data_IF_718353465832
#
_entry.id   IF_718353465832
#
_cell.length_a   1.000
_cell.length_b   1.000
_cell.length_c   1.000
_cell.angle_alpha   90.00
_cell.angle_beta   90.00
_cell.angle_gamma   90.00
#
_symmetry.space_group_name_H-M   'P 1'
#
loop_
_entity.id
_entity.type
_entity.pdbx_description
1 polymer ?
#
# COMPACT_ATOMS: atom_id res chain seq x y z
N UNK A 1 1.23 2.04 24.82
CA UNK A 1 0.23 1.41 22.86
C UNK A 1 1.23 1.92 22.47
N UNK A 2 0.97 1.01 21.43
CA UNK A 2 1.28 1.26 19.76
C UNK A 2 0.00 0.91 19.07
N UNK A 3 0.59 1.79 17.91
CA UNK A 3 -0.07 0.81 16.54
C UNK A 3 0.61 0.41 15.64
N UNK A 4 -0.51 -0.60 15.40
CA UNK A 4 -0.32 -1.79 14.18
C UNK A 4 -0.97 -1.45 12.73
N UNK A 5 0.28 -1.52 12.14
CA UNK A 5 -1.07 -1.43 10.93
C UNK A 5 -0.73 -2.81 9.94
N UNK A 6 -1.66 -3.14 9.36
CA UNK A 6 -2.01 -4.76 8.93
C UNK A 6 -2.34 -4.48 7.19
N UNK A 7 -1.56 -5.37 6.20
CA UNK A 7 -1.59 -5.65 4.87
C UNK A 7 -2.37 -6.77 5.09
N UNK A 8 -4.20 -6.77 4.29
CA UNK A 8 -4.88 -8.35 4.43
C UNK A 8 -5.45 -8.16 2.93
N UNK A 9 -5.55 -9.47 2.62
CA UNK A 9 -5.94 -10.01 1.78
C UNK A 9 -7.45 -11.05 1.87
N UNK A 10 -8.07 -10.76 1.04
CA UNK A 10 -9.25 -11.31 1.55
C UNK A 10 -10.19 -11.97 -0.09
N UNK A 11 -10.84 -13.11 0.29
CA UNK A 11 -11.98 -13.24 -0.97
C UNK A 11 -13.19 -13.31 -0.40
N UNK A 12 -13.90 -11.66 -1.39
CA UNK A 12 -14.92 -11.04 -0.59
C UNK A 12 -16.11 -11.65 -0.90
N UNK A 13 -16.29 -12.49 -1.41
CA UNK A 13 -17.37 -13.81 -2.37
C UNK A 13 -18.44 -14.07 -1.07
N UNK A 14 -18.30 -14.10 0.20
CA UNK A 14 -18.84 -14.09 1.18
C UNK A 14 -19.51 -13.24 1.99
N UNK A 15 -18.86 -12.04 2.05
CA UNK A 15 -19.07 -11.02 2.25
C UNK A 15 -19.39 -9.82 2.35
N UNK A 16 -20.45 -9.14 2.82
CA UNK A 16 -21.15 -7.81 2.26
C UNK A 16 -20.21 -6.52 2.64
N UNK A 17 -18.94 -7.21 1.81
CA UNK A 17 -18.18 -5.52 1.86
C UNK A 17 -17.03 -5.89 3.29
N UNK A 18 -16.19 -4.62 3.50
CA UNK A 18 -15.51 -4.57 4.18
C UNK A 18 -15.46 -3.81 5.26
N UNK A 19 -16.59 -2.86 5.36
CA UNK A 19 -17.31 -1.82 6.57
C UNK A 19 -18.03 -3.01 7.27
N UNK A 20 -18.40 -2.95 8.60
CA UNK A 20 -19.87 -3.36 9.48
C UNK A 20 -21.18 -3.33 9.32
N UNK A 21 -21.67 -3.23 9.02
CA UNK A 21 -23.24 -2.71 8.89
C UNK A 21 -24.33 -4.94 9.12
N UNK A 22 -25.19 -4.18 9.39
CA UNK A 22 -25.98 -4.45 10.32
C UNK A 22 -26.35 -5.86 9.03
N UNK A 23 -26.46 -5.46 7.84
CA UNK A 23 -27.06 -6.79 6.81
C UNK A 23 -26.45 -8.08 6.86
N UNK A 24 -24.94 -7.94 7.09
CA UNK A 24 -24.60 -9.74 6.89
C UNK A 24 -23.28 -9.04 7.71
N UNK A 25 -22.78 -10.29 7.50
CA UNK A 25 -20.93 -10.35 7.91
C UNK A 25 -19.98 -9.59 7.19
N UNK A 26 -18.60 -9.25 7.15
CA UNK A 26 -18.22 -8.38 6.66
C UNK A 26 -16.78 -8.58 7.17
N UNK A 27 -15.86 -8.51 6.37
CA UNK A 27 -14.38 -8.29 6.44
C UNK A 27 -13.83 -7.54 8.10
N UNK A 28 -14.17 -6.16 8.13
CA UNK A 28 -14.33 -5.81 9.06
C UNK A 28 -14.43 -6.17 10.65
N UNK A 29 -15.57 -6.81 10.94
CA UNK A 29 -16.51 -7.53 11.47
C UNK A 29 -15.33 -8.93 12.39
N UNK A 30 -14.97 -9.24 11.03
CA UNK A 30 -14.27 -10.84 11.50
C UNK A 30 -12.85 -10.73 12.18
N UNK A 31 -12.21 -9.52 11.15
CA UNK A 31 -11.26 -8.87 11.54
C UNK A 31 -11.24 -8.24 13.30
N UNK A 32 -12.17 -7.84 13.30
CA UNK A 32 -12.60 -7.01 14.96
C UNK A 32 -12.53 -8.44 15.75
N UNK A 33 -13.24 -9.35 15.32
CA UNK A 33 -13.63 -10.44 16.46
C UNK A 33 -11.94 -11.16 16.39
N UNK A 34 -11.45 -11.61 15.56
CA UNK A 34 -10.48 -12.38 15.64
C UNK A 34 -8.86 -11.75 16.19
N UNK A 35 -8.63 -10.51 16.20
CA UNK A 35 -7.93 -9.77 17.19
C UNK A 35 -8.02 -9.36 18.47
N UNK A 36 -9.56 -8.93 18.27
CA UNK A 36 -9.72 -8.86 19.77
C UNK A 36 -10.09 -10.28 20.74
N UNK A 37 -10.04 -11.39 20.56
CA UNK A 37 -9.69 -12.78 21.00
C UNK A 37 -8.43 -13.07 20.91
N UNK A 38 -7.73 -12.61 20.13
CA UNK A 38 -5.99 -12.63 20.13
C UNK A 38 -5.79 -11.89 21.24
N UNK A 39 -5.57 -10.56 21.20
CA UNK A 39 -5.17 -9.69 22.67
C UNK A 39 -5.34 -9.22 23.57
N UNK A 40 -6.52 -10.01 24.09
CA UNK A 40 -7.56 -10.13 24.86
C UNK A 40 -8.20 -8.65 25.52
N UNK A 41 -8.19 -7.69 24.43
CA UNK A 41 -8.89 -6.37 24.45
C UNK A 41 -9.42 -6.16 23.60
N UNK A 42 -10.66 -4.97 23.36
CA UNK A 42 -11.33 -4.57 22.32
C UNK A 42 -10.45 -4.28 21.20
N UNK A 43 -10.78 -4.88 19.76
CA UNK A 43 -10.38 -4.27 19.28
C UNK A 43 -11.01 -3.31 17.78
N UNK A 44 -11.01 -2.49 17.49
CA UNK A 44 -11.67 -1.68 16.40
C UNK A 44 -10.35 -1.44 15.24
N UNK A 45 -10.62 -1.92 14.18
CA UNK A 45 -9.88 -1.53 12.75
C UNK A 45 -10.02 -0.92 12.43
N UNK A 46 -9.24 0.09 11.78
CA UNK A 46 -10.06 1.42 10.56
C UNK A 46 -8.87 0.96 9.14
N UNK A 47 -9.85 0.54 8.27
CA UNK A 47 -9.58 0.51 7.22
C UNK A 47 -8.88 1.51 5.58
N UNK A 48 -8.17 1.77 4.78
CA UNK A 48 -7.81 2.28 3.93
C UNK A 48 -8.78 2.31 2.72
N UNK A 49 -9.38 1.10 2.59
CA UNK A 49 -10.39 1.18 1.36
C UNK A 49 -11.38 0.54 2.01
N UNK A 50 -13.07 1.04 1.56
CA UNK A 50 -13.75 0.19 1.44
C UNK A 50 -14.31 -0.59 0.58
N UNK A 51 -14.54 -1.62 0.46
CA UNK A 51 -14.65 -2.44 -0.47
C UNK A 51 -16.43 -3.20 -1.01
N UNK A 52 -16.86 -3.09 -1.99
CA UNK A 52 -18.19 -3.09 -1.71
C UNK A 52 -18.43 -4.67 -1.46
N UNK A 53 -19.60 -5.25 -1.55
CA UNK A 53 -19.95 -6.51 -1.41
C UNK A 53 -19.28 -7.34 -2.72
N UNK A 54 -18.71 -8.72 -2.28
CA UNK A 54 -18.43 -9.35 -3.29
C UNK A 54 -17.14 -8.94 -4.28
N UNK A 55 -16.21 -7.98 -3.53
CA UNK A 55 -14.84 -7.26 -4.01
C UNK A 55 -14.00 -8.19 -3.02
N UNK A 56 -13.47 -8.35 -3.96
CA UNK A 56 -12.13 -8.86 -3.84
C UNK A 56 -10.89 -7.85 -3.21
N UNK A 57 -9.64 -8.08 -2.46
CA UNK A 57 -7.89 -7.81 -2.52
C UNK A 57 -7.41 -8.46 -1.83
N UNK A 58 -6.08 -8.24 -2.84
CA UNK A 58 -4.91 -9.15 -2.23
C UNK A 58 -3.89 -7.93 -1.19
N UNK A 59 -4.60 -6.41 -0.85
CA UNK A 59 -3.65 -5.87 -0.12
C UNK A 59 -4.60 -4.89 0.48
N UNK A 60 -5.79 -5.06 1.06
CA UNK A 60 -6.45 -3.31 2.01
C UNK A 60 -5.47 -3.42 3.19
N UNK A 61 -5.01 -2.23 3.28
CA UNK A 61 -4.43 -1.79 4.61
C UNK A 61 -5.86 -1.62 5.93
N UNK A 62 -5.42 -1.54 7.03
CA UNK A 62 -6.23 -1.55 7.95
C UNK A 62 -5.06 -0.89 9.40
N UNK A 63 -5.20 -0.54 10.37
CA UNK A 63 -4.31 0.06 11.73
C UNK A 63 -5.36 -0.28 12.60
N UNK A 64 -5.11 -0.29 13.66
CA UNK A 64 -5.30 -0.62 15.00
C UNK A 64 -4.31 -0.45 16.18
N UNK A 65 -5.44 0.11 17.61
CA UNK A 65 -4.05 0.31 18.47
C UNK A 65 -3.85 -0.72 19.74
N UNK A 66 -3.32 -0.76 20.22
CA UNK A 66 -3.25 -1.94 21.31
C UNK A 66 -2.21 -1.77 22.41
N UNK A 67 -2.48 -2.10 23.42
CA UNK A 67 -1.48 -2.43 24.66
C UNK A 67 -0.94 -3.52 24.75
N UNK A 68 -1.60 -4.01 24.32
CA UNK A 68 -0.62 -5.64 24.29
C UNK A 68 0.85 -6.15 23.33
N UNK A 69 1.69 -6.79 24.74
CA UNK A 69 3.12 -6.93 24.89
C UNK A 69 3.99 -7.42 23.61
N UNK A 70 2.31 -8.36 22.69
CA UNK A 70 3.05 -8.96 21.10
C UNK A 70 3.86 -8.21 20.23
N UNK A 71 4.87 -8.58 19.68
CA UNK A 71 5.55 -8.06 19.03
C UNK A 71 4.94 -7.68 17.37
N UNK A 72 4.60 -6.21 17.25
CA UNK A 72 4.35 -6.20 15.63
C UNK A 72 3.88 -7.12 14.57
N UNK A 73 5.19 -7.37 14.63
CA UNK A 73 5.60 -8.38 13.29
C UNK A 73 4.93 -9.71 13.70
N UNK A 74 4.62 -10.44 14.95
CA UNK A 74 4.25 -11.30 15.31
C UNK A 74 2.64 -11.59 15.03
N UNK A 75 1.68 -10.12 15.10
CA UNK A 75 0.62 -10.48 14.75
C UNK A 75 -0.48 -11.14 13.69
N UNK A 76 0.38 -10.84 12.20
CA UNK A 76 -0.23 -11.61 11.49
C UNK A 76 -0.30 -13.23 11.04
N UNK A 77 0.92 -13.41 12.33
CA UNK A 77 0.94 -15.05 12.25
C UNK A 77 0.09 -15.91 13.29
N UNK A 78 -0.11 -14.83 14.47
CA UNK A 78 -1.27 -15.57 15.62
C UNK A 78 -2.14 -15.04 14.95
N UNK A 79 -2.84 -14.19 14.44
CA UNK A 79 -4.33 -13.84 14.24
C UNK A 79 -4.48 -14.76 12.91
N UNK A 80 -3.93 -15.26 11.80
CA UNK A 80 -4.27 -16.16 10.91
C UNK A 80 -5.00 -17.08 10.97
N UNK A 81 -4.05 -18.10 12.62
CA UNK A 81 -4.85 -19.31 13.06
C UNK A 81 -6.16 -19.19 13.65
N UNK A 82 -6.90 -17.33 13.53
CA UNK A 82 -8.25 -17.65 13.99
C UNK A 82 -9.13 -17.00 12.99
N UNK A 83 -8.38 -17.02 12.00
CA UNK A 83 -9.30 -16.20 11.01
C UNK A 83 -9.35 -16.97 10.01
N UNK A 84 -10.66 -17.20 9.04
CA UNK A 84 -10.87 -18.46 8.17
C UNK A 84 -10.97 -18.53 6.93
N UNK A 85 -10.36 -19.11 6.04
CA UNK A 85 -9.48 -19.75 5.11
C UNK A 85 -9.53 -18.28 3.62
N UNK A 86 -10.35 -17.59 3.52
CA UNK A 86 -10.76 -16.37 2.70
C UNK A 86 -10.57 -15.03 3.45
N UNK A 87 -9.36 -15.17 4.61
CA UNK A 87 -9.20 -13.61 5.24
C UNK A 87 -8.08 -14.04 5.53
N UNK A 88 -7.09 -13.28 5.36
CA UNK A 88 -5.56 -13.55 5.74
C UNK A 88 -4.81 -11.75 5.97
N UNK A 89 -4.19 -12.05 6.91
CA UNK A 89 -3.37 -10.81 7.09
C UNK A 89 -1.93 -11.42 7.29
N UNK A 90 -1.40 -10.39 5.65
CA UNK A 90 -0.09 -10.63 4.74
C UNK A 90 0.86 -10.39 5.41
N UNK A 91 0.78 -9.35 6.33
CA UNK A 91 1.66 -8.37 7.31
C UNK A 91 1.31 -7.15 8.21
N UNK A 92 1.73 -7.52 9.36
CA UNK A 92 2.12 -6.53 10.62
C UNK A 92 2.96 -6.10 11.17
N UNK A 93 2.91 -4.47 11.08
CA UNK A 93 4.19 -3.86 11.59
C UNK A 93 3.91 -2.81 12.60
N UNK A 94 4.42 -2.19 13.43
CA UNK A 94 4.36 -1.26 14.35
C UNK A 94 4.41 0.21 13.45
N UNK A 95 3.52 0.87 13.43
CA UNK A 95 3.72 2.42 12.73
C UNK A 95 3.47 3.99 13.84
N UNK A 96 4.20 5.03 13.87
CA UNK A 96 3.60 5.57 14.23
C UNK A 96 2.54 6.25 14.92
N UNK A 97 2.05 6.43 15.93
CA UNK A 97 1.00 6.80 16.64
C UNK A 97 -0.13 7.69 15.64
N UNK A 98 0.70 8.78 15.11
CA UNK A 98 0.26 9.46 14.10
C UNK A 98 -0.65 9.28 12.68
N UNK A 99 -0.36 7.70 12.40
CA UNK A 99 -0.17 7.36 10.90
C UNK A 99 -1.52 7.21 10.70
N UNK A 100 -2.31 7.64 9.80
CA UNK A 100 -3.67 7.26 9.55
C UNK A 100 -3.84 6.65 8.05
N UNK A 101 -4.58 5.63 7.49
CA UNK A 101 -4.07 4.87 6.11
C UNK A 101 -5.51 5.52 5.06
N UNK A 102 -5.82 6.83 5.57
CA UNK A 102 -6.52 7.42 4.96
C UNK A 102 -6.68 9.10 4.74
N UNK A 103 -5.21 9.71 5.77
CA UNK A 103 -5.10 10.66 5.79
C UNK A 103 -3.46 11.19 5.25
N UNK A 104 -2.56 9.80 4.30
CA UNK A 104 -1.72 10.07 3.69
C UNK A 104 -1.97 9.65 2.07
N UNK A 105 -0.72 10.76 1.42
CA UNK A 105 -0.67 10.25 -0.16
C UNK A 105 -0.44 8.63 -0.11
N UNK A 106 -1.29 7.80 -1.18
CA UNK A 106 -1.20 6.80 -1.61
C UNK A 106 -1.86 6.62 -2.76
N UNK A 107 -1.19 5.88 -4.01
CA UNK A 107 -2.00 5.25 -4.99
C UNK A 107 -2.53 3.81 -4.67
N UNK A 108 -3.69 3.68 -5.08
CA UNK A 108 -4.81 2.12 -5.04
C UNK A 108 -3.86 1.40 -6.42
N UNK A 109 -4.44 0.63 -6.34
CA UNK A 109 -4.07 -0.09 -7.65
C UNK A 109 -5.68 -1.61 -7.79
N UNK A 110 -6.24 -1.50 -8.92
CA UNK A 110 -7.15 -2.18 -8.79
C UNK A 110 -7.10 -3.27 -10.07
N UNK A 111 -7.70 -3.97 -9.93
CA UNK A 111 -7.90 -5.37 -11.50
C UNK A 111 -9.22 -5.23 -11.57
N UNK A 112 -10.01 -4.93 -12.74
CA UNK A 112 -11.18 -5.77 -12.82
C UNK A 112 -10.96 -6.75 -13.83
N UNK A 113 -11.02 -8.16 -13.55
CA UNK A 113 -11.29 -9.01 -14.69
C UNK A 113 -12.42 -9.86 -15.33
N UNK A 114 -12.12 -9.85 -16.42
CA UNK A 114 -13.45 -10.40 -17.61
C UNK A 114 -13.20 -11.57 -18.56
N UNK A 115 -13.90 -12.71 -18.26
CA UNK A 115 -13.52 -13.94 -19.22
C UNK A 115 -14.25 -13.12 -20.33
N UNK A 116 -13.93 -13.21 -21.13
CA UNK A 116 -14.27 -13.23 -22.60
C UNK A 116 -13.75 -14.17 -23.26
N UNK A 117 -14.89 -15.15 -23.29
CA UNK A 117 -14.76 -16.19 -24.39
C UNK A 117 -16.10 -17.04 -24.70
N UNK A 118 -16.17 -18.01 -25.64
CA UNK A 118 -18.04 -18.42 -25.84
C UNK A 118 -18.38 -19.26 -25.06
N UNK A 119 -18.19 -19.95 -23.68
CA UNK A 119 -18.49 -21.07 -22.94
C UNK A 119 -17.94 -20.37 -21.10
N UNK A 120 -18.71 -20.27 -20.74
CA UNK A 120 -18.17 -20.06 -18.90
C UNK A 120 -17.10 -21.06 -18.88
N UNK A 121 -16.59 -20.51 -17.63
CA UNK A 121 -15.33 -21.78 -17.08
C UNK A 121 -15.73 -21.43 -15.58
N UNK A 122 -16.06 -22.89 -14.71
CA UNK A 122 -16.91 -22.67 -13.49
C UNK A 122 -15.87 -22.03 -12.77
N UNK A 123 -14.34 -22.91 -12.81
CA UNK A 123 -13.17 -22.43 -11.99
C UNK A 123 -12.72 -20.87 -12.15
N UNK A 124 -13.59 -20.23 -12.97
CA UNK A 124 -13.06 -18.22 -12.67
C UNK A 124 -14.83 -18.20 -12.63
N UNK A 125 -15.77 -18.49 -12.27
CA UNK A 125 -16.71 -17.88 -11.68
C UNK A 125 -16.81 -16.92 -10.16
N UNK A 126 -16.01 -16.98 -9.66
CA UNK A 126 -15.77 -16.29 -8.44
C UNK A 126 -14.99 -15.19 -8.63
N UNK A 127 -14.27 -15.11 -9.67
CA UNK A 127 -12.87 -14.39 -9.77
C UNK A 127 -12.89 -13.07 -11.23
N UNK A 128 -13.79 -13.45 -11.91
CA UNK A 128 -14.06 -12.81 -13.61
C UNK A 128 -15.15 -12.55 -13.20
N UNK A 129 -15.83 -11.41 -14.25
CA UNK A 129 -16.94 -11.51 -15.24
C UNK A 129 -16.84 -11.97 -16.32
N UNK A 130 -17.88 -13.31 -16.31
CA UNK A 130 -18.23 -13.22 -17.60
C UNK A 130 -18.94 -12.94 -18.54
N UNK A 131 -18.45 -12.64 -20.23
CA UNK A 131 -18.97 -12.48 -20.91
C UNK A 131 -19.04 -12.79 -22.71
N UNK A 132 -19.71 -13.65 -23.19
CA UNK A 132 -19.90 -14.16 -24.22
C UNK A 132 -19.53 -13.04 -25.50
N UNK A 133 -20.16 -12.06 -25.69
CA UNK A 133 -19.92 -10.79 -26.80
C UNK A 133 -18.39 -10.33 -26.74
N UNK A 134 -18.15 -10.47 -27.89
CA UNK A 134 -16.19 -10.19 -28.45
C UNK A 134 -16.73 -9.35 -28.15
N UNK A 135 -15.38 -8.73 -27.04
CA UNK A 135 -14.71 -7.44 -27.70
C UNK A 135 -14.02 -7.11 -27.55
N UNK A 136 -13.82 -5.59 -28.44
CA UNK A 136 -12.32 -5.67 -28.92
C UNK A 136 -11.83 -4.01 -28.10
N UNK A 137 -10.51 -5.37 -27.73
CA UNK A 137 -9.56 -4.65 -26.00
C UNK A 137 -9.25 -3.29 -26.84
N UNK A 138 -8.60 -3.29 -28.63
CA UNK A 138 -8.02 -2.13 -28.60
C UNK A 138 -8.88 -0.77 -28.40
N UNK A 139 -10.39 -0.82 -28.75
CA UNK A 139 -10.94 0.63 -28.29
C UNK A 139 -11.34 -0.01 -27.18
N UNK A 140 -11.57 -0.48 -26.08
CA UNK A 140 -11.40 -0.72 -25.09
C UNK A 140 -9.94 0.72 -24.44
N UNK A 141 -9.05 -0.20 -24.89
CA UNK A 141 -7.69 0.86 -24.59
C UNK A 141 -7.38 2.20 -24.72
N UNK A 142 -8.17 2.99 -25.87
CA UNK A 142 -8.44 4.13 -26.83
C UNK A 142 -9.50 5.05 -25.60
N UNK A 143 -10.51 4.06 -25.23
CA UNK A 143 -11.74 4.95 -24.29
C UNK A 143 -10.87 5.12 -23.35
N UNK A 144 -10.02 4.56 -22.89
CA UNK A 144 -9.75 4.02 -21.47
C UNK A 144 -8.49 5.54 -21.26
N UNK A 145 -8.14 6.09 -22.23
CA UNK A 145 -6.96 6.88 -22.39
C UNK A 145 -7.61 8.30 -22.27
N UNK A 146 -8.64 8.16 -21.80
CA UNK A 146 -9.46 9.75 -22.13
C UNK A 146 -10.01 10.01 -20.44
N UNK A 147 -9.68 8.51 -18.97
CA UNK A 147 -10.05 8.65 -18.28
C UNK A 147 -8.56 9.17 -17.46
N UNK A 148 -7.88 9.02 -18.17
CA UNK A 148 -6.34 9.58 -17.20
C UNK A 148 -6.20 11.02 -17.20
N UNK A 149 -5.78 10.95 -15.72
CA UNK A 149 -5.55 12.62 -15.54
C UNK A 149 -6.36 12.75 -14.09
N UNK A 150 -6.53 14.38 -13.93
CA UNK A 150 -7.24 14.81 -12.65
C UNK A 150 -8.55 15.22 -13.30
N UNK A 151 -9.59 14.24 -12.87
CA UNK A 151 -11.04 14.38 -13.27
C UNK A 151 -11.99 14.92 -12.47
N UNK A 152 -13.56 15.69 -12.57
CA UNK A 152 -14.65 15.08 -11.58
C UNK A 152 -15.26 13.89 -12.30
N UNK A 153 -15.36 12.54 -11.97
CA UNK A 153 -15.84 11.23 -12.01
C UNK A 153 -17.17 11.20 -11.67
N UNK A 154 -18.09 12.62 -11.31
CA UNK A 154 -19.75 12.46 -10.62
C UNK A 154 -19.92 11.25 -11.87
N UNK A 155 -19.88 11.19 -13.11
CA UNK A 155 -20.60 9.87 -14.32
C UNK A 155 -20.51 8.73 -13.90
N UNK A 156 -19.00 8.87 -13.29
CA UNK A 156 -18.67 7.05 -12.80
C UNK A 156 -18.72 7.16 -11.43
N UNK A 157 -19.79 7.77 -10.26
CA UNK A 157 -20.05 7.47 -9.26
C UNK A 157 -21.25 7.18 -9.05
N UNK A 158 -21.81 6.20 -8.02
CA UNK A 158 -23.19 6.12 -8.10
C UNK A 158 -23.64 7.13 -6.86
N UNK A 159 -24.90 7.44 -7.51
CA UNK A 159 -25.76 8.55 -6.96
C UNK A 159 -25.82 8.49 -5.54
N UNK A 160 -25.51 7.88 -4.80
CA UNK A 160 -25.59 7.81 -2.98
C UNK A 160 -24.28 8.00 -3.12
N UNK A 161 -23.61 9.20 -3.02
CA UNK A 161 -22.30 9.38 -2.56
C UNK A 161 -22.04 9.82 -1.17
N UNK A 162 -21.56 9.63 -0.45
CA UNK A 162 -20.90 10.08 0.66
C UNK A 162 -19.13 10.61 0.73
N UNK A 163 -18.91 11.08 -0.79
CA UNK A 163 -18.03 12.14 -0.41
C UNK A 163 -18.13 13.31 -0.90
N UNK A 164 -17.92 14.21 -0.18
CA UNK A 164 -17.72 15.44 -0.61
C UNK A 164 -16.95 15.94 -1.69
N UNK A 165 -16.20 15.45 -2.35
CA UNK A 165 -15.30 15.89 -4.14
C UNK A 165 -15.35 14.40 -4.64
N UNK A 166 -15.46 14.89 -5.56
CA UNK A 166 -15.77 13.92 -6.39
C UNK A 166 -14.66 14.06 -7.70
N UNK A 167 -13.52 14.93 -7.86
CA UNK A 167 -12.18 15.00 -8.43
C UNK A 167 -11.33 13.86 -7.66
N UNK A 168 -10.90 13.26 -8.84
CA UNK A 168 -9.88 11.90 -8.81
C UNK A 168 -8.55 12.24 -9.67
N UNK A 169 -7.57 12.02 -9.16
CA UNK A 169 -6.22 10.96 -10.27
C UNK A 169 -6.08 10.09 -10.75
N UNK A 170 -6.27 9.64 -11.51
CA UNK A 170 -6.05 8.20 -12.33
C UNK A 170 -4.90 8.29 -13.20
N UNK A 171 -3.56 8.06 -12.35
CA UNK A 171 -2.75 7.99 -12.94
C UNK A 171 -2.08 6.80 -14.21
N UNK A 172 -2.80 5.80 -14.27
CA UNK A 172 -2.36 4.62 -15.33
C UNK A 172 -4.26 3.86 -15.20
N UNK A 173 -4.16 3.35 -16.64
CA UNK A 173 -5.44 2.30 -17.16
C UNK A 173 -4.81 1.78 -18.13
N UNK A 174 -4.77 0.39 -17.89
CA UNK A 174 -4.33 -0.61 -18.72
C UNK A 174 -5.00 -1.49 -18.94
N UNK A 175 -5.57 -2.00 -20.26
CA UNK A 175 -6.11 -2.52 -21.10
C UNK A 175 -5.85 -4.17 -21.50
N UNK A 176 -5.58 -5.28 -20.74
CA UNK A 176 -4.72 -6.80 -21.53
C UNK A 176 -5.76 -7.51 -21.89
N UNK A 177 -5.43 -8.44 -23.01
CA UNK A 177 -6.03 -9.54 -22.99
C UNK A 177 -5.01 -10.72 -22.76
N UNK A 178 -4.83 -11.59 -21.95
CA UNK A 178 -4.39 -12.62 -21.34
C UNK A 178 -4.38 -13.73 -22.43
N UNK A 179 -3.48 -14.68 -22.53
CA UNK A 179 -3.93 -15.85 -23.14
C UNK A 179 -4.89 -17.18 -22.73
N UNK A 180 -5.55 -16.60 -21.97
CA UNK A 180 -6.32 -17.31 -20.98
C UNK A 180 -7.79 -16.92 -21.30
N UNK A 181 -7.43 -16.13 -22.36
CA UNK A 181 -9.33 -15.33 -22.66
C UNK A 181 -9.87 -14.17 -21.26
N UNK A 182 -8.83 -14.10 -20.64
CA UNK A 182 -8.65 -13.23 -19.39
C UNK A 182 -8.42 -11.41 -20.09
N UNK A 183 -9.69 -10.80 -20.17
CA UNK A 183 -9.41 -8.95 -20.11
C UNK A 183 -8.85 -8.70 -18.82
N UNK A 184 -7.79 -8.20 -18.59
CA UNK A 184 -7.68 -7.21 -17.50
C UNK A 184 -7.92 -6.04 -17.56
N UNK A 185 -8.33 -4.89 -16.52
CA UNK A 185 -8.48 -3.83 -16.83
C UNK A 185 -7.97 -3.30 -15.33
N UNK A 186 -6.76 -2.25 -15.42
CA UNK A 186 -5.69 -1.98 -14.20
C UNK A 186 -5.96 -0.71 -14.42
N UNK A 187 -6.59 -0.25 -13.25
CA UNK A 187 -6.68 1.10 -12.80
C UNK A 187 -5.48 1.66 -11.38
N UNK A 188 -4.81 2.60 -11.54
CA UNK A 188 -4.44 2.82 -10.51
C UNK A 188 -4.47 4.77 -10.76
N UNK A 189 -4.82 4.97 -9.44
CA UNK A 189 -5.24 6.77 -8.36
C UNK A 189 -5.32 6.68 -7.14
N UNK A 190 -5.04 8.53 -7.07
CA UNK A 190 -4.90 8.73 -6.02
C UNK A 190 -6.28 8.46 -4.71
N UNK A 191 -7.27 7.76 -5.69
CA UNK A 191 -8.51 7.22 -4.73
C UNK A 191 -9.37 6.80 -5.77
N UNK A 192 -10.48 6.12 -5.27
CA UNK A 192 -11.98 5.69 -6.26
C UNK A 192 -13.32 6.21 -5.44
N UNK A 193 -14.37 6.81 -5.96
CA UNK A 193 -15.12 6.77 -5.55
C UNK A 193 -16.17 5.57 -5.25
N UNK A 194 -17.33 5.58 -4.86
CA UNK A 194 -18.46 4.82 -4.34
C UNK A 194 -18.43 3.65 -5.78
N UNK A 195 -18.35 2.52 -6.36
CA UNK A 195 -18.41 1.64 -7.42
C UNK A 195 -17.64 2.26 -8.73
N UNK A 196 -16.68 3.59 -8.73
CA UNK A 196 -16.28 3.67 -9.86
C UNK A 196 -15.06 2.88 -10.54
N UNK A 197 -14.31 2.44 -10.06
CA UNK A 197 -14.03 0.88 -10.53
C UNK A 197 -14.46 0.27 -11.83
N UNK A 198 -15.92 0.10 -11.26
CA UNK A 198 -16.96 -0.73 -11.52
C UNK A 198 -17.97 -0.77 -12.93
N UNK A 199 -17.78 1.20 -12.49
CA UNK A 199 -18.78 2.00 -13.41
C UNK A 199 -17.53 2.06 -14.85
N UNK A 200 -16.69 2.67 -14.62
CA UNK A 200 -15.70 2.35 -15.49
C UNK A 200 -15.35 1.26 -16.22
N UNK A 201 -14.94 0.02 -15.35
CA UNK A 201 -15.47 -1.10 -16.49
C UNK A 201 -16.38 -1.60 -17.25
N UNK A 202 -17.36 -1.47 -16.59
CA UNK A 202 -19.24 -1.47 -17.76
C UNK A 202 -18.78 -0.36 -18.96
N UNK A 203 -18.12 0.52 -18.50
CA UNK A 203 -18.27 1.60 -19.79
C UNK A 203 -17.61 0.97 -21.16
N UNK A 204 -15.98 0.89 -20.33
CA UNK A 204 -15.38 0.01 -21.36
C UNK A 204 -16.18 -1.29 -22.01
N UNK A 205 -16.36 -2.07 -21.45
CA UNK A 205 -17.41 -3.08 -22.14
C UNK A 205 -18.32 -2.49 -23.10
N UNK A 206 -19.25 -1.74 -22.73
CA UNK A 206 -19.93 -0.87 -24.10
C UNK A 206 -19.17 -0.93 -25.03
N UNK A 207 -17.89 0.19 -24.73
CA UNK A 207 -17.19 0.63 -26.66
C UNK A 207 -16.79 -0.91 -26.55
N UNK A 208 -16.10 -2.00 -25.87
CA UNK A 208 -15.62 -3.04 -26.42
C UNK A 208 -16.73 -3.49 -27.38
N UNK A 209 -17.92 -3.86 -26.76
CA UNK A 209 -18.58 -4.28 -27.46
C UNK A 209 -19.46 -3.65 -28.55
N UNK A 210 -19.06 -2.19 -29.55
CA UNK A 210 -18.79 -1.44 -30.27
C UNK A 210 -20.37 -0.67 -30.09
N UNK A 211 -20.81 -0.91 -28.81
CA UNK A 211 -22.22 -0.31 -28.57
C UNK A 211 -21.98 1.71 -28.70
N UNK A 212 -21.02 1.96 -28.22
CA UNK A 212 -20.54 3.57 -28.47
C UNK A 212 -19.08 3.36 -29.00
N UNK A 213 -18.75 4.75 -29.22
CA UNK A 213 -17.18 4.71 -29.91
C UNK A 213 -16.48 5.37 -28.72
N UNK A 214 -15.09 4.70 -28.97
CA UNK A 214 -14.39 5.22 -27.66
C UNK A 214 -14.28 6.96 -27.26
N UNK A 215 -14.31 7.55 -27.99
CA UNK A 215 -14.16 9.38 -27.71
C UNK A 215 -15.68 9.52 -26.74
N UNK A 216 -16.88 8.70 -27.31
CA UNK A 216 -17.93 8.70 -26.20
C UNK A 216 -17.56 8.74 -24.90
N UNK A 217 -16.40 8.48 -24.39
CA UNK A 217 -16.27 8.55 -22.62
C UNK A 217 -15.77 9.65 -22.13
N UNK A 218 -15.53 10.54 -22.94
CA UNK A 218 -14.91 11.36 -23.10
C UNK A 218 -16.58 12.34 -22.35
N UNK A 219 -17.22 12.00 -23.29
CA UNK A 219 -18.20 13.05 -23.42
C UNK A 219 -19.19 12.53 -22.11
N UNK A 220 -19.50 11.35 -21.98
CA UNK A 220 -19.49 10.65 -20.70
C UNK A 220 -18.66 11.44 -19.59
N UNK A 221 -17.86 11.38 -19.47
CA UNK A 221 -16.90 12.21 -18.43
C UNK A 221 -17.38 13.61 -18.00
N UNK A 222 -17.48 14.77 -19.11
CA UNK A 222 -17.90 15.65 -19.33
C UNK A 222 -18.85 16.34 -18.87
N UNK A 223 -19.80 15.13 -19.23
CA UNK A 223 -21.75 15.34 -19.12
C UNK A 223 -21.80 15.04 -17.23
N UNK A 224 -20.71 14.72 -16.09
CA UNK A 224 -21.57 14.80 -15.23
C UNK A 224 -22.41 14.01 -14.04
N UNK A 225 -23.43 12.80 -15.46
CA UNK A 225 -24.23 12.60 -15.42
C UNK A 225 -23.86 10.96 -15.36
N UNK A 226 -24.45 10.30 -14.03
CA UNK A 226 -24.35 8.69 -13.88
C UNK A 226 -24.86 7.72 -15.30
N UNK A 227 -26.24 8.26 -15.76
CA UNK A 227 -26.77 7.76 -16.31
C UNK A 227 -26.45 7.73 -17.85
N UNK A 228 -25.34 8.38 -18.67
CA UNK A 228 -24.38 8.53 -19.39
C UNK A 228 -23.29 7.41 -19.71
N UNK A 229 -23.22 7.05 -18.16
CA UNK A 229 -21.92 6.01 -18.19
C UNK A 229 -22.77 4.56 -18.53
N UNK A 230 -21.65 3.68 -18.18
CA UNK A 230 -22.12 1.69 -18.81
C UNK A 230 -22.44 1.71 -17.32
N UNK A 231 -23.30 0.48 -16.85
CA UNK A 231 -23.63 -0.43 -16.23
C UNK A 231 -22.53 -0.95 -14.91
N UNK A 232 -23.02 -0.80 -13.80
CA UNK A 232 -22.07 -1.02 -12.72
C UNK A 232 -21.80 -2.43 -13.20
N UNK A 233 -20.74 -2.84 -13.33
CA UNK A 233 -19.92 -4.33 -13.26
C UNK A 233 -20.46 -5.21 -12.27
N UNK A 234 -20.26 -6.26 -12.75
CA UNK A 234 -20.21 -7.19 -11.11
C UNK A 234 -19.19 -7.11 -10.41
N UNK A 235 -19.39 -7.12 -9.31
CA UNK A 235 -18.35 -7.07 -7.66
C UNK A 235 -16.84 -8.07 -8.37
N UNK A 236 -17.53 -9.40 -8.99
CA UNK A 236 -16.69 -10.28 -8.88
C UNK A 236 -15.49 -10.56 -9.07
N UNK A 237 -15.54 -9.88 -10.35
CA UNK A 237 -14.45 -9.65 -10.94
C UNK A 237 -13.30 -8.26 -10.79
N UNK A 238 -14.04 -7.56 -9.42
CA UNK A 238 -12.84 -6.55 -9.30
C UNK A 238 -12.26 -7.31 -7.81
N UNK A 239 -10.69 -6.88 -7.75
CA UNK A 239 -9.92 -7.28 -6.89
C UNK A 239 -8.81 -5.48 -6.73
N UNK A 240 -8.95 -5.13 -5.50
CA UNK A 240 -7.76 -4.23 -4.97
C UNK A 240 -6.65 -4.99 -4.77
N UNK A 241 -5.41 -4.86 -5.60
CA UNK A 241 -4.02 -5.52 -5.60
C UNK A 241 -3.31 -4.52 -4.35
N UNK A 242 -3.51 -3.42 -4.23
CA UNK A 242 -2.51 -2.65 -3.38
C UNK A 242 -2.79 -1.30 -3.09
N UNK A 243 -2.15 -0.87 -2.03
CA UNK A 243 -2.16 0.31 -1.42
C UNK A 243 -0.29 0.68 -1.41
N UNK A 244 0.12 1.38 -2.53
CA UNK A 244 1.42 2.16 -2.21
C UNK A 244 1.27 3.40 -1.35
N UNK A 245 1.62 3.38 -0.01
CA UNK A 245 2.14 5.06 0.25
C UNK A 245 2.98 5.19 -0.21
N UNK A 246 3.02 7.15 -0.48
CA UNK A 246 4.37 7.72 -0.79
C UNK A 246 5.29 7.44 0.45
N UNK A 247 6.48 6.76 0.63
CA UNK A 247 7.29 6.51 1.40
C UNK A 247 7.84 8.22 1.77
N UNK A 248 7.13 8.23 3.08
CA UNK A 248 7.58 9.65 4.35
C UNK A 248 9.35 9.75 3.97
N UNK A 249 9.75 11.24 3.64
CA UNK A 249 10.63 11.29 3.79
C UNK A 249 11.53 10.24 4.52
N UNK A 250 12.73 9.80 4.62
CA UNK A 250 13.02 9.17 5.84
C UNK A 250 12.47 10.30 7.21
N UNK A 251 11.69 9.94 7.96
CA UNK A 251 11.28 10.97 8.71
C UNK A 251 13.18 11.18 9.59
N UNK A 252 13.72 12.19 9.28
CA UNK A 252 15.19 12.87 10.31
C UNK A 252 13.90 12.46 11.76
N UNK A 253 14.64 11.38 12.24
CA UNK A 253 14.17 11.01 13.91
C UNK A 253 15.05 12.06 14.51
N UNK A 254 15.23 13.24 14.45
CA UNK A 254 15.74 14.61 15.21
C UNK A 254 15.14 13.93 16.31
N UNK A 255 15.71 13.20 17.32
CA UNK A 255 16.09 13.03 18.33
C UNK A 255 17.55 14.04 19.02
N UNK A 256 16.88 15.81 19.47
CA UNK A 256 17.06 16.40 20.41
C UNK A 256 17.06 15.64 21.41
N UNK A 257 18.11 15.49 21.77
CA UNK A 257 18.62 15.21 23.64
C UNK A 257 19.35 16.40 23.98
N UNK A 258 19.72 17.01 25.16
CA UNK A 258 20.37 17.92 25.26
C UNK A 258 21.92 18.10 24.89
N UNK A 259 22.23 16.90 24.24
CA UNK A 259 23.64 16.86 24.17
C UNK A 259 23.93 16.09 22.76
N UNK A 260 22.99 16.32 21.95
CA UNK A 260 23.24 15.56 20.56
C UNK A 260 22.33 15.59 19.41
N UNK A 261 22.10 16.11 18.13
CA UNK A 261 21.45 15.19 17.13
C UNK A 261 21.91 14.44 16.47
N UNK A 262 21.15 13.77 16.22
CA UNK A 262 21.41 12.30 14.79
C UNK A 262 20.12 12.34 14.18
N UNK A 263 21.15 12.34 12.68
CA UNK A 263 20.11 11.64 11.51
C UNK A 263 20.00 10.63 11.46
N UNK A 264 19.05 9.27 11.35
CA UNK A 264 18.94 8.44 10.74
C UNK A 264 18.62 7.82 9.33
N UNK A 265 19.60 8.65 8.19
CA UNK A 265 19.79 8.21 7.22
C UNK A 265 19.09 6.71 6.70
N UNK A 266 17.71 6.56 6.49
CA UNK A 266 17.38 4.54 5.48
C UNK A 266 17.62 4.99 3.99
N UNK A 267 18.12 5.59 3.56
CA UNK A 267 18.11 5.53 2.67
C UNK A 267 19.39 5.12 1.50
N UNK A 268 20.36 5.23 2.14
CA UNK A 268 21.72 4.53 1.89
C UNK A 268 21.61 2.86 2.07
N UNK A 269 21.14 2.32 1.63
CA UNK A 269 21.66 0.52 1.32
C UNK A 269 22.69 0.74 0.27
N UNK A 270 23.38 1.18 0.39
CA UNK A 270 24.33 0.90 -0.62
C UNK A 270 24.49 -0.40 -1.07
N UNK A 271 24.94 -0.63 -2.68
CA UNK A 271 25.34 -1.67 -2.64
C UNK A 271 26.23 -2.95 -2.14
N UNK A 272 26.07 -4.01 -1.15
CA UNK A 272 26.59 -4.49 -0.27
C UNK A 272 26.29 -4.91 1.57
N UNK A 273 24.95 -4.25 1.39
CA UNK A 273 24.24 -4.46 3.00
C UNK A 273 24.90 -3.82 4.12
N UNK A 274 24.87 -2.71 3.30
CA UNK A 274 25.89 -1.45 4.43
C UNK A 274 24.51 -0.62 4.92
N UNK A 275 24.87 -0.06 6.20
CA UNK A 275 23.91 0.94 6.67
C UNK A 275 24.82 2.49 7.18
N UNK A 276 24.55 3.50 6.49
CA UNK A 276 25.35 4.60 6.80
C UNK A 276 24.53 5.53 7.75
N UNK A 277 24.99 5.73 8.84
CA UNK A 277 24.02 6.62 9.67
C UNK A 277 25.17 8.24 10.22
N UNK A 278 24.17 8.74 9.32
CA UNK A 278 25.35 9.93 10.14
C UNK A 278 24.56 11.19 12.15
N UNK A 279 25.28 11.62 12.46
CA UNK A 279 25.63 12.26 13.18
C UNK A 279 25.65 13.43 13.21
N UNK A 280 24.87 14.48 13.09
CA UNK A 280 25.32 15.91 12.86
C UNK A 280 26.02 16.84 13.84
N UNK A 281 25.74 16.28 15.45
CA UNK A 281 26.27 16.76 16.48
C UNK A 281 26.64 15.77 17.39
N UNK A 282 27.83 16.01 18.22
CA UNK A 282 28.00 15.43 19.47
C UNK A 282 28.88 15.91 20.56
N UNK A 283 28.09 16.29 21.84
CA UNK A 283 29.75 16.54 23.02
C UNK A 283 30.49 15.89 23.40
N UNK A 284 31.75 15.80 23.50
CA UNK A 284 32.68 14.97 24.02
C UNK A 284 32.34 13.91 25.26
N UNK A 285 32.30 12.71 25.13
CA UNK A 285 32.16 12.06 26.24
C UNK A 285 30.71 10.80 26.14
N UNK A 286 29.88 11.27 25.62
CA UNK A 286 28.82 10.14 24.95
C UNK A 286 29.00 9.74 23.39
N UNK A 287 29.74 10.30 22.59
CA UNK A 287 29.98 9.64 20.98
C UNK A 287 29.78 8.03 21.46
N UNK A 288 30.96 7.20 21.87
CA UNK A 288 30.97 5.95 22.31
C UNK A 288 29.95 5.48 22.60
N UNK A 289 28.62 5.57 23.43
CA UNK A 289 27.78 4.91 23.79
C UNK A 289 27.15 5.01 23.00
N UNK A 290 26.61 6.13 21.69
CA UNK A 290 25.46 6.42 20.85
C UNK A 290 25.99 6.20 19.78
N UNK A 291 27.72 5.75 19.42
CA UNK A 291 27.45 4.86 18.02
C UNK A 291 27.80 3.43 18.49
N UNK A 292 27.83 2.98 19.55
CA UNK A 292 27.44 1.27 20.19
C UNK A 292 25.85 1.22 19.64
N UNK A 293 25.52 2.06 20.36
CA UNK A 293 23.61 1.70 19.90
C UNK A 293 23.10 1.79 18.76
N UNK A 294 23.64 2.40 17.72
CA UNK A 294 23.57 3.05 16.45
C UNK A 294 24.16 1.43 15.85
N UNK A 295 25.27 0.90 15.88
CA UNK A 295 25.63 0.31 15.38
C UNK A 295 24.69 -1.20 15.96
N UNK A 296 24.69 -1.24 16.94
CA UNK A 296 23.70 -2.60 17.67
C UNK A 296 22.41 -2.52 16.71
N UNK A 297 22.01 -1.40 16.60
CA UNK A 297 20.58 -1.19 16.02
C UNK A 297 20.45 -1.26 14.49
N UNK A 298 21.74 -1.29 13.73
CA UNK A 298 22.19 -1.15 12.50
C UNK A 298 22.24 -2.96 11.88
N UNK A 299 22.24 -3.65 12.83
CA UNK A 299 22.92 -5.66 12.67
C UNK A 299 21.42 -5.70 13.04
N UNK A 300 20.58 -5.60 14.26
CA UNK A 300 19.28 -5.90 14.26
C UNK A 300 18.04 -5.44 13.34
N UNK A 301 18.80 -4.34 12.54
CA UNK A 301 17.80 -4.43 10.86
C UNK A 301 18.43 -4.97 10.03
N UNK A 302 19.42 -5.71 10.04
CA UNK A 302 20.01 -6.68 9.50
C UNK A 302 21.18 -6.27 8.17
N UNK A 303 21.56 -5.30 8.41
CA UNK A 303 22.72 -4.54 7.91
C UNK A 303 23.97 -5.44 8.18
N UNK A 304 24.92 -6.04 7.16
CA UNK A 304 26.03 -6.58 7.58
C UNK A 304 27.40 -5.79 7.87
N UNK A 305 27.30 -4.57 7.56
CA UNK A 305 28.38 -3.36 8.20
C UNK A 305 27.38 -2.79 8.31
N UNK A 306 28.00 -1.33 9.40
CA UNK A 306 27.74 -0.49 10.40
C UNK A 306 28.67 0.44 9.83
N UNK A 307 28.28 1.75 9.38
CA UNK A 307 29.43 2.99 9.38
C UNK A 307 28.75 3.98 9.66
N UNK A 308 28.97 4.69 11.07
CA UNK A 308 29.06 5.79 11.98
C UNK A 308 29.64 7.13 11.63
N UNK A 309 29.14 8.05 10.72
CA UNK A 309 29.57 9.59 10.67
C UNK A 309 29.11 10.45 11.58
N UNK A 310 30.38 10.86 12.25
CA UNK A 310 29.99 11.86 12.93
C UNK A 310 30.95 13.34 12.56
N UNK A 311 30.63 14.70 13.41
CA UNK A 311 31.55 16.06 12.96
C UNK A 311 32.83 15.84 12.94
N UNK A 312 33.56 14.78 13.64
CA UNK A 312 35.00 14.56 13.77
C UNK A 312 35.41 13.37 13.80
N UNK A 313 34.50 11.63 13.52
CA UNK A 313 34.95 10.77 14.07
C UNK A 313 34.33 9.92 12.82
N UNK A 314 34.54 8.83 12.35
CA UNK A 314 33.63 7.58 11.69
C UNK A 314 33.88 6.22 12.39
N UNK A 315 32.74 5.78 13.28
CA UNK A 315 33.07 4.50 13.02
C UNK A 315 32.93 3.56 12.05
N UNK A 316 33.34 2.66 12.39
CA UNK A 316 33.48 1.34 11.48
C UNK A 316 33.59 0.28 12.06
N UNK A 317 32.50 -1.06 11.58
CA UNK A 317 32.18 -2.24 12.10
C UNK A 317 32.25 -2.94 10.38
N UNK A 318 33.32 -3.87 10.71
CA UNK A 318 33.39 -4.65 9.17
C UNK A 318 33.66 -6.12 9.84
N UNK A 319 32.53 -6.79 10.09
CA UNK A 319 32.77 -8.11 10.37
C UNK A 319 32.63 -8.74 11.99
N UNK A 320 33.97 -7.95 12.16
CA UNK A 320 34.60 -8.67 13.49
C UNK A 320 35.66 -7.64 14.51
N UNK A 321 35.63 -6.49 13.64
CA UNK A 321 36.48 -5.40 14.58
C UNK A 321 35.73 -4.14 14.36
N UNK A 322 35.35 -3.56 15.90
CA UNK A 322 34.85 -2.03 15.93
C UNK A 322 36.19 -1.39 16.47
N UNK A 323 35.96 0.11 15.90
CA UNK A 323 37.43 0.70 15.96
C UNK A 323 37.05 1.77 15.63
N UNK A 324 36.86 3.07 16.52
CA UNK A 324 36.37 4.74 16.26
C UNK A 324 37.75 5.25 15.23
N UNK A 325 37.35 6.07 14.37
CA UNK A 325 38.13 6.76 13.23
C UNK A 325 38.29 7.96 13.39
N UNK A 326 39.04 8.80 12.78
CA UNK A 326 39.45 10.46 12.95
C UNK A 326 39.44 10.33 11.22
N UNK A 327 38.59 11.40 11.17
CA UNK A 327 38.87 11.54 9.24
C UNK A 327 39.88 12.75 9.14
N UNK A 328 41.01 12.12 8.21
CA UNK A 328 42.03 12.48 7.92
C UNK A 328 42.00 13.48 6.47
N UNK A 329 41.85 14.41 6.30
CA UNK A 329 41.96 15.23 5.07
C UNK A 329 43.70 15.06 4.32
N UNK A 330 44.06 13.88 3.55
CA UNK A 330 45.30 14.34 3.09
C UNK A 330 45.32 15.23 1.89
N UNK A 331 46.63 15.34 1.84
CA UNK A 331 47.62 15.88 1.52
C UNK A 331 47.33 16.21 -0.38
N UNK A 332 46.34 15.33 -1.62
CA UNK A 332 45.56 14.61 -2.17
C UNK A 332 44.39 15.41 -2.30
N UNK A 333 43.67 15.65 -1.21
CA UNK A 333 42.67 15.57 -1.16
C UNK A 333 41.30 14.84 -0.68
N UNK A 334 41.74 13.82 -1.10
CA UNK A 334 40.98 12.53 -0.68
C UNK A 334 41.11 12.58 1.30
N UNK A 335 40.07 11.78 2.13
CA UNK A 335 39.95 11.67 3.26
C UNK A 335 39.82 9.86 3.54
N UNK A 336 40.80 10.21 4.20
CA UNK A 336 41.60 8.92 4.70
C UNK A 336 41.11 8.91 6.18
N UNK A 337 41.22 7.37 6.83
CA UNK A 337 40.58 6.96 8.21
C UNK A 337 41.83 6.60 9.19
N UNK A 338 42.06 7.69 10.20
CA UNK A 338 43.10 7.17 11.41
C UNK A 338 42.19 6.93 12.44
N UNK A 339 42.70 5.43 13.37
CA UNK A 339 42.44 5.14 14.17
C UNK A 339 42.63 5.52 15.51
N UNK A 340 41.86 6.07 16.32
CA UNK A 340 41.56 7.04 17.19
C UNK A 340 41.83 5.82 18.69
N UNK A 341 40.58 4.72 18.36
CA UNK A 341 41.08 4.23 19.59
C UNK A 341 39.41 2.89 19.58
N UNK A 342 39.47 2.09 20.80
CA UNK A 342 38.13 1.29 20.57
C UNK A 342 36.84 1.88 21.33
#
# INVERSE_FOLDING_TARGET
MKRIKLTVAYDGTAYRGWQVQPNGITIEEVLNKALSDLLKEPVCIIGASRTDSGVHANGNVAIFDTENRMPGDKICFAVNQRLPEDIRVLNSEEVPLGWHPRKRNCIKTYEYKILNCRIDVPTRRLYAHFTYFPLDVDKMREAAKYLIGEHDFTSFCATKHQAEETVRTLYQIDVEKGSDDIITIRLRGNGFLYNMVRIIAGTLMKVGMGMCPPEEVKTILEARDRQKAGQTAPAKGLTLMGIEYEKEPAKEIVGENEYYRYVLDQTDMVAGGASVLKIDFCTDGELERLVRRMVHQGYRNGATKVVVEAPETVAIEDGRQYGLYRLVKMADGKWDTEYVGK
#
